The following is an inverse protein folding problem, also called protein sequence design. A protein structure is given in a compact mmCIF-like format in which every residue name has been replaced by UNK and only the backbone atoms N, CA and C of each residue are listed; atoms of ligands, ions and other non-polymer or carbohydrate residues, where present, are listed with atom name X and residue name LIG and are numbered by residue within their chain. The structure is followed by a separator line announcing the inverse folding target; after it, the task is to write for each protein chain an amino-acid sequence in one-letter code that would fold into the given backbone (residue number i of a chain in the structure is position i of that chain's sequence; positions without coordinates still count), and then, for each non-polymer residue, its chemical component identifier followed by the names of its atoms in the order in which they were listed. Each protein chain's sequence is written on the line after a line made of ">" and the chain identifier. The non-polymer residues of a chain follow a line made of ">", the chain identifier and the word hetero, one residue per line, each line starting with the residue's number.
data_IF_246358964388
#
_entry.id   IF_246358964388
#
_cell.length_a   1.000
_cell.length_b   1.000
_cell.length_c   1.000
_cell.angle_alpha   90.00
_cell.angle_beta   90.00
_cell.angle_gamma   90.00
#
_symmetry.space_group_name_H-M   'P 1'
#
loop_
_entity.id
_entity.type
_entity.pdbx_description
1 polymer ?
#
# COMPACT_ATOMS: atom_id res chain seq x y z
N UNK A 1 39.93 -30.69 -0.19
CA UNK A 1 39.39 -28.97 -0.55
C UNK A 1 38.82 -28.81 1.29
N UNK A 2 39.17 -28.02 1.77
CA UNK A 2 38.75 -27.50 2.82
C UNK A 2 37.48 -26.44 2.70
N UNK A 3 36.09 -27.18 3.02
CA UNK A 3 35.05 -26.27 2.96
C UNK A 3 34.83 -25.16 4.09
N UNK A 4 35.76 -23.75 3.77
CA UNK A 4 35.73 -22.65 4.46
C UNK A 4 34.50 -22.13 4.49
N UNK A 5 33.32 -22.62 4.40
CA UNK A 5 31.95 -21.52 3.90
C UNK A 5 31.91 -20.41 5.32
N UNK A 6 32.24 -20.01 5.21
CA UNK A 6 31.77 -19.21 6.91
C UNK A 6 30.56 -18.76 7.39
N UNK A 7 30.16 -19.86 8.30
CA UNK A 7 28.84 -20.01 9.04
C UNK A 7 28.18 -18.60 9.23
N UNK A 8 26.70 -18.94 8.47
CA UNK A 8 25.80 -17.39 8.22
C UNK A 8 25.59 -17.27 9.75
N UNK A 9 25.51 -15.62 10.50
CA UNK A 9 25.32 -15.52 11.37
C UNK A 9 24.08 -15.61 11.74
N UNK A 10 23.34 -16.77 12.81
CA UNK A 10 22.70 -16.76 13.49
C UNK A 10 22.05 -16.12 13.76
N UNK A 11 20.84 -14.70 13.96
CA UNK A 11 19.84 -14.26 14.97
C UNK A 11 19.20 -15.21 15.51
N UNK A 12 19.39 -14.97 16.66
CA UNK A 12 18.49 -15.91 17.99
C UNK A 12 17.23 -14.92 19.25
N UNK A 13 16.33 -14.86 19.37
CA UNK A 13 15.89 -13.65 20.31
C UNK A 13 15.97 -12.48 19.86
N UNK A 14 15.66 -11.95 18.50
CA UNK A 14 15.21 -10.87 18.17
C UNK A 14 14.36 -9.93 18.93
N UNK A 15 15.51 -8.87 19.78
CA UNK A 15 14.47 -7.69 20.44
C UNK A 15 13.59 -6.70 19.86
N UNK A 16 12.60 -6.66 19.59
CA UNK A 16 11.83 -5.64 18.42
C UNK A 16 12.01 -4.36 18.79
N UNK A 17 12.80 -4.01 19.74
CA UNK A 17 12.67 -2.31 20.17
C UNK A 17 14.34 -2.01 19.72
N UNK A 18 15.49 -2.77 20.27
CA UNK A 18 16.59 -2.89 19.96
C UNK A 18 17.03 -3.31 18.53
N UNK A 19 16.74 -4.50 18.12
CA UNK A 19 17.21 -5.00 17.32
C UNK A 19 16.61 -5.05 15.61
N UNK A 20 15.25 -5.01 15.95
CA UNK A 20 14.80 -4.56 14.37
C UNK A 20 15.01 -2.99 13.97
N UNK A 21 15.09 -2.23 15.07
CA UNK A 21 15.35 -0.65 14.61
C UNK A 21 16.25 0.01 13.65
N UNK A 22 17.36 -1.30 14.16
CA UNK A 22 19.07 -0.92 13.62
C UNK A 22 18.96 -1.84 12.43
N UNK A 23 18.29 -2.85 11.90
CA UNK A 23 18.50 -3.41 10.56
C UNK A 23 18.27 -2.97 9.83
N UNK A 24 19.00 -3.31 8.62
CA UNK A 24 18.59 -2.38 7.07
C UNK A 24 18.01 -3.12 5.94
N UNK A 25 16.86 -3.12 6.43
CA UNK A 25 15.51 -3.85 5.63
C UNK A 25 16.01 -3.65 3.92
N UNK A 26 16.07 -4.80 3.30
CA UNK A 26 16.29 -4.72 2.07
C UNK A 26 14.96 -3.84 1.20
N UNK A 27 15.04 -3.42 0.18
CA UNK A 27 13.65 -2.77 -0.71
C UNK A 27 12.34 -3.59 -0.72
N UNK A 28 12.81 -5.34 -1.04
CA UNK A 28 11.91 -6.18 -1.04
C UNK A 28 11.58 -6.56 0.30
N UNK A 29 11.99 -6.20 1.15
CA UNK A 29 11.22 -6.46 2.77
C UNK A 29 10.42 -5.39 2.90
N UNK A 30 10.83 -4.21 2.59
CA UNK A 30 10.39 -2.80 2.49
C UNK A 30 8.73 -2.69 2.25
N UNK A 31 8.66 -3.74 0.66
CA UNK A 31 7.74 -4.13 0.04
C UNK A 31 6.93 -4.51 0.71
N UNK A 32 7.31 -5.65 0.92
CA UNK A 32 6.28 -6.77 1.54
C UNK A 32 5.58 -6.64 2.75
N UNK A 33 6.25 -5.07 3.89
CA UNK A 33 5.72 -4.94 5.14
C UNK A 33 4.50 -4.07 5.04
N UNK A 34 4.86 -3.18 3.68
CA UNK A 34 3.94 -2.38 3.28
C UNK A 34 2.71 -2.68 2.63
N UNK A 35 2.81 -3.80 1.36
CA UNK A 35 1.71 -4.57 1.61
C UNK A 35 0.88 -5.33 2.49
N UNK A 36 1.59 -5.90 3.79
CA UNK A 36 0.50 -6.48 4.70
C UNK A 36 0.02 -4.81 5.43
N UNK A 37 0.54 -3.77 5.61
CA UNK A 37 0.07 -2.58 6.01
C UNK A 37 -0.79 -2.48 5.46
N UNK A 38 -0.84 -2.04 3.80
CA UNK A 38 -2.21 -1.29 2.75
C UNK A 38 -3.00 -2.52 2.96
N UNK A 39 -3.07 -4.05 3.48
CA UNK A 39 -4.35 -4.91 3.43
C UNK A 39 -4.78 -4.52 4.84
N UNK A 40 -3.91 -4.08 5.80
CA UNK A 40 -4.99 -3.59 6.96
C UNK A 40 -5.79 -2.34 7.00
N UNK A 41 -4.98 -1.21 6.09
CA UNK A 41 -5.89 -0.21 5.93
C UNK A 41 -7.03 -0.03 5.35
N UNK A 42 -6.91 -0.71 4.36
CA UNK A 42 -7.85 -1.02 3.62
C UNK A 42 -9.21 -1.59 4.45
N UNK A 43 -8.70 -2.48 4.79
CA UNK A 43 -9.92 -3.29 5.85
C UNK A 43 -10.33 -2.10 6.95
N UNK A 44 -9.87 -1.43 7.56
CA UNK A 44 -10.05 -0.40 8.29
C UNK A 44 -10.93 0.80 7.90
N UNK A 45 -10.43 0.58 6.38
CA UNK A 45 -11.55 1.93 5.97
C UNK A 45 -12.53 0.94 4.96
N UNK A 46 -12.65 -0.06 5.39
CA UNK A 46 -14.24 -0.75 4.47
C UNK A 46 -15.47 0.00 4.74
N UNK A 47 -15.62 0.42 5.93
CA UNK A 47 -16.93 1.01 6.62
C UNK A 47 -16.94 2.55 5.70
N UNK A 48 -15.86 2.96 5.56
CA UNK A 48 -16.24 4.41 5.18
C UNK A 48 -16.47 4.00 3.61
N UNK A 49 -15.40 2.91 2.85
CA UNK A 49 -15.56 2.77 1.87
C UNK A 49 -17.28 2.66 0.99
N UNK A 50 -17.74 1.48 2.22
CA UNK A 50 -19.56 1.51 1.95
C UNK A 50 -20.28 2.43 1.97
N UNK A 51 -20.16 3.40 3.17
CA UNK A 51 -20.42 4.63 3.19
C UNK A 51 -20.09 5.44 2.08
N UNK A 52 -19.12 5.96 1.17
CA UNK A 52 -18.92 6.26 0.20
C UNK A 52 -19.88 5.79 -1.07
N UNK A 53 -20.11 4.66 -1.26
CA UNK A 53 -20.43 3.81 -1.75
C UNK A 53 -22.10 4.04 -2.03
N UNK A 54 -22.74 4.12 -1.16
CA UNK A 54 -24.25 4.02 -0.47
C UNK A 54 -24.35 5.53 -0.91
N UNK A 55 -23.81 6.32 -0.48
CA UNK A 55 -23.94 7.79 -0.29
C UNK A 55 -24.03 8.28 -2.14
N UNK A 56 -23.12 7.55 -2.74
CA UNK A 56 -23.22 7.82 -4.31
C UNK A 56 -24.16 7.70 -5.09
N UNK A 57 -24.69 6.34 -4.66
CA UNK A 57 -26.15 5.62 -5.68
C UNK A 57 -26.87 5.99 -4.82
N UNK A 58 -27.61 6.48 -3.89
CA UNK A 58 -29.09 6.24 -3.24
C UNK A 58 -30.06 6.96 -4.12
N UNK A 59 -29.39 8.28 -4.56
CA UNK A 59 -30.16 9.23 -4.96
C UNK A 59 -29.55 10.72 -5.26
N UNK A 60 -30.41 11.72 -6.26
CA UNK A 60 -29.39 12.77 -6.41
C UNK A 60 -29.10 13.76 -5.65
N UNK A 61 -30.29 14.17 -4.21
CA UNK A 61 -29.76 14.66 -2.70
C UNK A 61 -28.39 14.02 -2.49
N UNK A 62 -28.39 12.50 -2.07
CA UNK A 62 -27.02 11.84 -1.47
C UNK A 62 -26.03 11.74 -2.51
N UNK A 63 -26.14 11.69 -3.64
CA UNK A 63 -24.99 12.27 -4.69
C UNK A 63 -24.51 13.86 -4.34
N UNK A 64 -25.15 14.64 -4.37
CA UNK A 64 -25.06 16.25 -3.68
C UNK A 64 -24.32 16.17 -2.64
N UNK A 65 -25.06 15.29 -1.65
CA UNK A 65 -24.04 14.86 -0.26
C UNK A 65 -22.85 14.84 -0.19
N UNK A 66 -22.46 13.51 -1.08
CA UNK A 66 -21.11 12.64 -1.70
C UNK A 66 -20.08 13.42 -2.63
N UNK A 67 -20.49 14.33 -3.20
CA UNK A 67 -19.96 15.10 -3.71
C UNK A 67 -19.01 16.57 -2.86
N UNK A 68 -20.37 17.35 -2.22
CA UNK A 68 -19.98 17.93 -1.37
C UNK A 68 -18.78 17.52 0.20
N UNK A 69 -19.17 16.23 0.72
CA UNK A 69 -17.98 15.70 1.40
C UNK A 69 -16.80 15.77 1.13
N UNK A 70 -16.35 15.85 -0.01
CA UNK A 70 -14.81 16.62 -0.67
C UNK A 70 -14.46 18.11 -0.53
N UNK A 71 -15.49 18.87 -0.68
CA UNK A 71 -15.14 19.86 -0.14
C UNK A 71 -15.70 20.49 0.91
N UNK A 72 -16.46 20.15 1.54
CA UNK A 72 -17.22 21.28 2.95
C UNK A 72 -16.82 19.95 4.06
N UNK A 73 -16.56 18.88 3.87
CA UNK A 73 -17.05 17.62 4.39
C UNK A 73 -17.70 16.85 4.55
N UNK A 74 -17.52 15.96 5.89
CA UNK A 74 -18.60 14.93 6.24
C UNK A 74 -18.74 14.75 7.80
N UNK A 75 -19.68 15.31 8.46
CA UNK A 75 -20.12 15.36 9.88
C UNK A 75 -18.68 16.36 10.45
N UNK A 76 -17.93 15.54 11.84
CA UNK A 76 -16.84 16.36 12.08
C UNK A 76 -15.50 16.30 11.32
N UNK A 77 -15.41 15.88 10.21
CA UNK A 77 -14.30 15.68 9.29
C UNK A 77 -14.83 16.60 7.92
N UNK A 78 -13.47 17.07 7.97
CA UNK A 78 -13.52 18.13 7.02
C UNK A 78 -13.30 17.80 5.40
N UNK A 79 -13.30 18.37 4.75
CA UNK A 79 -13.19 18.14 3.13
C UNK A 79 -11.79 17.44 3.16
N UNK A 80 -10.59 18.76 3.57
CA UNK A 80 -9.27 18.09 2.96
C UNK A 80 -9.11 16.61 3.92
N UNK A 81 -9.52 16.33 4.79
CA UNK A 81 -9.75 15.21 5.32
C UNK A 81 -9.84 13.80 4.38
N UNK A 82 -10.96 14.34 4.21
CA UNK A 82 -11.94 12.96 3.56
C UNK A 82 -11.17 12.88 2.50
N UNK A 83 -10.44 14.06 1.66
CA UNK A 83 -9.38 14.32 0.39
C UNK A 83 -8.30 12.81 1.22
N UNK A 84 -7.32 13.24 1.69
CA UNK A 84 -6.77 12.29 2.29
C UNK A 84 -6.53 10.94 2.74
N UNK A 85 -7.90 10.69 3.45
CA UNK A 85 -8.31 9.23 3.68
C UNK A 85 -8.70 8.81 2.70
N UNK A 86 -9.30 9.51 1.36
CA UNK A 86 -9.39 8.71 -0.01
C UNK A 86 -7.67 8.53 -0.53
N UNK A 87 -7.21 9.27 -0.69
CA UNK A 87 -5.87 9.12 -1.09
C UNK A 87 -5.03 8.16 -0.26
N UNK A 88 -5.49 7.88 0.73
CA UNK A 88 -4.59 6.57 1.74
C UNK A 88 -6.02 5.65 1.01
N UNK A 89 -6.52 5.02 0.79
CA UNK A 89 -7.53 3.94 0.04
C UNK A 89 -6.74 4.11 -0.66
N UNK A 90 -6.35 4.79 -2.01
CA UNK A 90 -6.02 5.42 -3.66
C UNK A 90 -4.33 4.35 -3.67
N UNK A 91 -3.64 4.99 -2.77
CA UNK A 91 -2.46 4.36 -2.49
C UNK A 91 -2.61 2.84 -1.67
N UNK A 92 -2.90 2.44 -0.49
CA UNK A 92 -3.29 1.57 -0.37
C UNK A 92 -4.12 0.58 -1.00
N UNK A 93 -4.83 0.45 -1.86
CA UNK A 93 -5.47 -0.45 -3.18
C UNK A 93 -3.87 -0.72 -3.88
N UNK A 94 -3.71 0.66 -4.75
CA UNK A 94 -2.60 0.28 -5.65
C UNK A 94 -1.39 -0.07 -5.02
N UNK A 95 -0.91 0.00 -4.10
CA UNK A 95 0.25 -0.64 -3.73
C UNK A 95 -0.24 -1.85 -3.07
N UNK A 96 -1.39 -2.19 -2.65
CA UNK A 96 -1.39 -3.75 -2.30
C UNK A 96 -1.35 -4.58 -3.71
N UNK A 97 -2.34 -4.11 -4.47
CA UNK A 97 -2.61 -4.89 -5.18
C UNK A 97 -1.38 -5.31 -6.54
N UNK A 98 -0.52 -4.00 -7.12
CA UNK A 98 0.72 -4.24 -7.91
C UNK A 98 1.78 -4.90 -6.73
N UNK A 99 2.22 -4.84 -5.59
CA UNK A 99 2.77 -6.63 -4.44
C UNK A 99 1.71 -7.28 -4.50
N UNK A 100 1.18 -7.87 -5.13
CA UNK A 100 -0.31 -8.94 -4.72
C UNK A 100 0.25 -9.81 -5.94
N UNK A 101 -0.05 -8.95 -7.48
CA UNK A 101 0.52 -9.43 -8.57
C UNK A 101 2.13 -9.80 -7.81
N UNK A 102 3.08 -9.19 -7.83
CA UNK A 102 4.12 -9.83 -8.11
C UNK A 102 4.62 -10.88 -6.84
N UNK A 103 3.69 -10.91 -5.92
CA UNK A 103 3.30 -12.10 -4.90
C UNK A 103 3.00 -13.33 -5.52
N UNK A 104 1.75 -13.38 -6.55
CA UNK A 104 1.27 -14.54 -7.12
C UNK A 104 2.39 -14.61 -8.11
N UNK A 105 3.36 -13.77 -9.13
CA UNK A 105 3.97 -13.97 -9.67
C UNK A 105 5.32 -14.42 -9.67
N UNK A 106 5.70 -14.59 -8.28
CA UNK A 106 6.74 -15.51 -7.81
C UNK A 106 6.09 -16.89 -7.26
N UNK A 107 4.73 -17.07 -6.94
CA UNK A 107 4.18 -17.98 -6.93
C UNK A 107 4.11 -19.39 -7.70
N UNK A 108 3.82 -18.59 -8.92
CA UNK A 108 4.12 -19.32 -10.34
C UNK A 108 5.52 -19.66 -10.81
N UNK A 109 5.87 -19.00 -10.82
CA UNK A 109 7.67 -18.36 -11.37
C UNK A 109 8.55 -19.11 -10.38
N UNK A 110 8.97 -19.79 -10.16
CA UNK A 110 9.89 -20.22 -8.75
C UNK A 110 11.40 -19.83 -9.17
N UNK A 111 11.48 -20.68 -10.69
CA UNK A 111 12.68 -20.40 -11.22
C UNK A 111 13.15 -19.24 -11.31
N UNK A 112 12.38 -18.13 -11.10
CA UNK A 112 13.02 -16.66 -12.02
C UNK A 112 13.27 -16.31 -10.46
N UNK A 113 13.20 -16.52 -9.12
CA UNK A 113 12.70 -15.92 -8.11
C UNK A 113 14.24 -15.81 -7.21
N UNK A 114 15.19 -15.11 -7.77
CA UNK A 114 16.49 -14.53 -6.86
C UNK A 114 16.68 -13.32 -6.03
N UNK A 115 17.80 -12.99 -5.57
CA UNK A 115 17.70 -12.11 -4.98
C UNK A 115 18.19 -10.36 -6.20
N UNK A 116 18.38 -10.80 -7.60
CA UNK A 116 18.29 -9.41 -8.24
C UNK A 116 17.07 -9.40 -8.40
N UNK A 117 15.82 -10.55 -8.68
CA UNK A 117 14.60 -10.38 -9.42
C UNK A 117 14.07 -9.52 -8.05
N UNK A 118 14.12 -10.04 -7.17
CA UNK A 118 13.51 -9.33 -5.77
C UNK A 118 13.67 -7.87 -5.17
N UNK A 119 14.74 -7.60 -6.01
CA UNK A 119 15.30 -6.31 -5.92
C UNK A 119 14.80 -5.52 -6.64
N UNK A 120 14.59 -5.69 -8.31
CA UNK A 120 14.26 -5.15 -9.56
C UNK A 120 12.56 -5.27 -9.77
N UNK A 121 11.88 -6.20 -9.12
CA UNK A 121 10.42 -6.39 -9.15
C UNK A 121 9.82 -5.86 -8.15
N UNK A 122 11.03 -5.47 -6.60
CA UNK A 122 10.55 -4.39 -5.88
C UNK A 122 10.42 -3.03 -6.29
N UNK A 123 11.47 -2.53 -6.85
CA UNK A 123 11.72 -1.14 -7.17
C UNK A 123 10.74 -0.62 -8.60
N UNK A 124 10.10 -1.15 -9.15
CA UNK A 124 9.60 -1.68 -10.23
C UNK A 124 7.58 -1.98 -9.70
N UNK A 125 7.12 -2.34 -8.71
CA UNK A 125 5.80 -2.42 -7.93
C UNK A 125 5.98 -0.76 -7.29
N UNK A 126 7.10 -0.48 -6.80
CA UNK A 126 6.81 0.77 -6.17
C UNK A 126 6.86 2.03 -7.07
N UNK A 127 7.73 1.28 -8.60
CA UNK A 127 7.44 3.10 -9.16
C UNK A 127 5.81 2.92 -10.01
N UNK A 128 5.22 2.00 -10.47
CA UNK A 128 4.35 1.99 -10.99
C UNK A 128 2.99 2.30 -9.99
N UNK A 129 3.33 1.24 -8.74
CA UNK A 129 1.97 2.02 -7.65
C UNK A 129 1.86 3.26 -7.35
N UNK A 130 3.10 4.39 -6.98
CA UNK A 130 3.29 5.41 -6.88
C UNK A 130 2.68 6.18 -7.78
N UNK A 131 3.49 6.02 -8.96
CA UNK A 131 2.84 6.68 -10.07
C UNK A 131 1.53 6.53 -10.39
N UNK A 132 0.70 5.86 -10.08
CA UNK A 132 -0.52 5.94 -10.39
C UNK A 132 -1.45 6.31 -9.02
N UNK A 133 -0.79 5.87 -7.93
CA UNK A 133 -1.52 6.98 -6.94
C UNK A 133 -1.36 8.65 -7.00
N UNK A 134 0.29 9.21 -7.28
CA UNK A 134 0.75 10.76 -7.89
C UNK A 134 -0.47 10.80 -9.19
N UNK A 135 -1.07 10.10 -9.78
CA UNK A 135 -1.88 10.55 -11.11
C UNK A 135 -3.61 10.88 -10.52
N UNK A 136 -3.66 9.77 -10.23
CA UNK A 136 -4.88 9.51 -9.20
C UNK A 136 -4.96 10.28 -8.00
N UNK A 137 -4.51 11.09 -7.50
CA UNK A 137 -4.46 11.85 -6.26
C UNK A 137 -4.34 13.45 -6.85
N UNK A 138 -3.67 13.25 -7.65
CA UNK A 138 -3.56 14.52 -8.46
C UNK A 138 -5.17 15.14 -9.13
N UNK A 139 -5.91 14.17 -9.67
CA UNK A 139 -7.39 14.14 -10.04
C UNK A 139 -8.16 14.47 -8.71
N UNK A 140 -7.85 13.42 -7.70
CA UNK A 140 -8.60 14.04 -6.64
C UNK A 140 -8.43 14.98 -5.60
N UNK A 141 -7.21 16.07 -5.79
CA UNK A 141 -6.96 17.44 -5.45
C UNK A 141 -7.50 18.20 -6.92
N UNK A 142 -8.37 18.32 -7.41
CA UNK A 142 -8.57 18.54 -8.64
C UNK A 142 -7.66 19.31 -9.92
N UNK A 143 -5.81 18.64 -9.88
CA UNK A 143 -5.29 19.20 -10.82
C UNK A 143 -5.10 18.90 -12.41
N UNK A 144 -6.53 18.42 -12.88
CA UNK A 144 -6.73 17.44 -13.90
C UNK A 144 -8.29 17.55 -14.29
#
# INVERSE_FOLDING_TARGET
>A
MSDTTKKRPEFRNINPISDLTTYRLPVAAKLSILHRASGLVMFFLLPFVIWLLDTSITSEYSYARFTAAFNTGAGIFPGWFIKLAVLALIWSYLHHFCAGLRHIWMDVSHKSVNKEFGKTSALACFAISLLLTAILGAKLFGLY
#
